data_IF_357460806406
#
_entry.id   IF_357460806406
#
_cell.length_a   1.000
_cell.length_b   1.000
_cell.length_c   1.000
_cell.angle_alpha   90.00
_cell.angle_beta   90.00
_cell.angle_gamma   90.00
#
_symmetry.space_group_name_H-M   'P 1'
#
loop_
_entity.id
_entity.type
_entity.pdbx_description
1 polymer ?
#
# COMPACT_ATOMS: atom_id res chain seq x y z
N UNK A 1 -11.41 3.46 10.30
CA UNK A 1 -11.86 1.45 9.47
C UNK A 1 -11.02 0.88 9.71
N UNK A 2 -11.52 -0.52 10.36
CA UNK A 2 -11.03 -2.15 10.65
C UNK A 2 -10.98 -2.82 8.95
N UNK A 3 -10.20 -3.39 8.58
CA UNK A 3 -11.07 -4.59 7.53
C UNK A 3 -9.79 -5.81 7.95
N UNK A 4 -9.81 -6.54 6.90
CA UNK A 4 -8.98 -8.09 8.03
C UNK A 4 -7.84 -7.88 6.43
N UNK A 5 -6.68 -8.27 7.17
CA UNK A 5 -5.31 -8.06 6.00
C UNK A 5 -4.82 -9.32 6.25
N UNK A 6 -4.13 -9.94 5.44
CA UNK A 6 -3.36 -11.82 5.62
C UNK A 6 -1.79 -11.10 5.60
N UNK A 7 -1.36 -11.73 7.11
CA UNK A 7 0.37 -11.47 6.93
C UNK A 7 0.94 -13.52 7.05
N UNK A 8 1.17 -13.72 5.81
CA UNK A 8 1.48 -15.17 5.88
C UNK A 8 -0.08 -16.27 5.71
N UNK A 9 0.14 -16.46 6.83
CA UNK A 9 -1.29 -17.84 6.89
C UNK A 9 -2.47 -17.02 7.81
N UNK A 10 -1.58 -16.08 8.63
CA UNK A 10 -2.82 -15.38 9.87
C UNK A 10 -3.64 -14.15 8.72
N UNK A 11 -4.84 -14.39 8.93
CA UNK A 11 -5.85 -12.99 8.73
C UNK A 11 -6.09 -12.16 9.91
N UNK A 12 -5.75 -11.30 9.76
CA UNK A 12 -5.87 -10.04 11.29
C UNK A 12 -6.47 -8.84 10.95
N UNK A 13 -7.34 -8.26 11.79
CA UNK A 13 -8.32 -7.54 12.05
C UNK A 13 -7.27 -6.53 11.68
N UNK A 14 -6.68 -5.26 10.97
CA UNK A 14 -6.44 -4.29 11.47
C UNK A 14 -6.57 -3.11 10.93
N UNK A 15 -6.43 -1.94 11.39
CA UNK A 15 -6.64 -0.31 10.67
C UNK A 15 -5.73 0.72 9.81
N UNK A 16 -5.53 1.22 9.12
CA UNK A 16 -4.53 2.46 9.01
C UNK A 16 -4.11 3.17 10.25
N UNK A 17 -2.71 2.95 10.55
CA UNK A 17 -2.15 4.15 11.28
C UNK A 17 -2.09 5.37 10.45
N UNK A 18 -2.85 6.40 11.33
CA UNK A 18 -2.76 7.74 11.39
C UNK A 18 -1.72 8.44 11.39
N UNK A 19 -1.14 9.31 10.52
CA UNK A 19 -0.10 10.13 10.44
C UNK A 19 0.60 11.06 11.77
N UNK A 20 -0.54 11.50 12.96
CA UNK A 20 -0.63 11.91 13.94
C UNK A 20 -0.27 10.42 15.18
N UNK A 21 -0.34 9.74 14.53
CA UNK A 21 -0.17 8.33 15.59
C UNK A 21 1.46 8.04 15.14
N UNK A 22 1.92 8.20 14.26
CA UNK A 22 3.50 8.22 14.11
C UNK A 22 4.06 8.49 15.17
N UNK A 23 5.15 7.85 15.55
CA UNK A 23 5.83 8.25 17.16
C UNK A 23 7.40 7.46 17.12
N UNK A 24 7.79 7.28 18.04
CA UNK A 24 9.03 6.94 18.67
C UNK A 24 8.99 5.64 18.20
N UNK A 25 8.03 4.43 18.68
CA UNK A 25 8.55 2.74 18.25
C UNK A 25 8.14 2.75 17.29
N UNK A 26 7.84 3.35 16.50
CA UNK A 26 8.15 3.08 14.76
C UNK A 26 9.38 3.97 13.99
N UNK A 27 9.68 4.67 15.07
CA UNK A 27 10.89 5.38 14.59
C UNK A 27 12.06 4.17 14.38
N UNK A 28 11.94 3.54 16.16
CA UNK A 28 13.04 2.42 16.35
C UNK A 28 12.79 1.18 15.90
N UNK A 29 11.85 1.03 15.72
CA UNK A 29 11.51 -0.55 14.66
C UNK A 29 12.22 -0.53 13.53
N UNK A 30 12.36 0.74 12.55
CA UNK A 30 12.97 0.91 11.13
C UNK A 30 14.70 0.19 11.73
N UNK A 31 15.00 0.82 12.53
CA UNK A 31 16.59 0.18 13.11
C UNK A 31 17.00 -0.72 13.19
N UNK A 32 15.90 -2.00 13.46
CA UNK A 32 15.70 -3.18 13.45
C UNK A 32 15.57 -4.23 12.50
N UNK A 33 14.90 -3.24 11.72
CA UNK A 33 14.67 -4.32 10.19
C UNK A 33 15.76 -4.95 9.43
N UNK A 34 15.09 -5.91 8.78
CA UNK A 34 16.49 -6.83 8.29
C UNK A 34 15.48 -7.47 6.94
N UNK A 35 15.84 -7.34 5.57
CA UNK A 35 15.46 -8.23 4.55
C UNK A 35 16.38 -9.13 4.07
N UNK A 36 15.33 -10.24 3.76
CA UNK A 36 15.74 -11.60 3.69
C UNK A 36 14.79 -12.55 2.53
N UNK A 37 15.15 -12.58 1.44
CA UNK A 37 14.57 -13.94 0.86
C UNK A 37 13.13 -12.95 0.50
N UNK A 38 12.92 -11.86 -0.16
CA UNK A 38 12.01 -11.02 -0.62
C UNK A 38 11.28 -10.63 0.39
N UNK A 39 11.11 -11.19 1.86
CA UNK A 39 10.61 -10.77 2.99
C UNK A 39 11.15 -9.80 4.11
N UNK A 40 10.37 -8.66 4.53
CA UNK A 40 11.20 -7.47 5.72
C UNK A 40 10.83 -8.53 6.78
N UNK A 41 11.66 -8.73 7.54
CA UNK A 41 11.94 -9.09 9.17
C UNK A 41 12.53 -7.83 10.30
N UNK A 42 11.45 -8.31 10.74
CA UNK A 42 10.70 -7.51 12.18
C UNK A 42 10.97 -8.35 13.66
N UNK A 43 12.56 -8.15 14.25
CA UNK A 43 12.38 -8.81 15.32
C UNK A 43 11.44 -8.47 16.89
N UNK A 44 10.87 -6.77 16.67
CA UNK A 44 10.26 -6.95 17.95
C UNK A 44 8.72 -7.84 17.67
N UNK A 45 8.42 -8.44 18.88
CA UNK A 45 7.01 -8.46 19.34
C UNK A 45 6.18 -8.04 19.00
N UNK A 46 4.73 -8.78 18.43
CA UNK A 46 3.82 -8.28 18.16
C UNK A 46 3.63 -7.28 16.82
N UNK A 47 5.06 -7.18 15.99
CA UNK A 47 5.11 -6.84 14.93
C UNK A 47 5.47 -7.55 13.40
N UNK A 48 4.79 -7.27 12.22
CA UNK A 48 4.17 -8.25 11.54
C UNK A 48 4.49 -7.49 10.33
N UNK A 49 4.93 -7.87 8.96
CA UNK A 49 4.92 -7.32 7.86
C UNK A 49 4.54 -8.21 6.34
N UNK A 50 4.22 -8.09 5.09
CA UNK A 50 4.21 -9.07 4.24
C UNK A 50 4.53 -7.78 3.15
N UNK A 51 4.86 -8.67 2.11
CA UNK A 51 4.94 -7.53 0.70
C UNK A 51 4.13 -7.42 -0.19
N UNK A 52 3.70 -6.16 -0.36
CA UNK A 52 2.85 -5.38 -1.38
C UNK A 52 3.07 -5.48 -3.18
N UNK A 53 4.18 -5.08 -2.94
CA UNK A 53 5.06 -5.75 -4.30
C UNK A 53 6.82 -5.19 -4.92
N UNK A 54 7.13 -5.40 -5.66
CA UNK A 54 8.52 -4.75 -5.64
C UNK A 54 8.88 -4.48 -7.10
N UNK A 55 9.28 -3.92 -7.65
CA UNK A 55 9.40 -3.07 -9.07
C UNK A 55 11.20 -2.76 -9.15
N UNK A 56 11.89 -2.74 -9.68
CA UNK A 56 12.98 -1.84 -9.99
C UNK A 56 13.96 -1.15 -9.00
N UNK A 57 13.01 -0.44 -8.77
CA UNK A 57 13.81 0.79 -7.86
C UNK A 57 13.09 0.58 -6.56
N UNK A 58 12.27 0.05 -6.44
CA UNK A 58 11.89 -0.26 -4.65
C UNK A 58 11.25 -1.55 -4.59
N UNK A 59 10.88 -1.87 -2.99
CA UNK A 59 10.07 -2.96 -2.82
C UNK A 59 9.38 -2.59 -1.34
N UNK A 60 7.87 -2.30 -1.69
CA UNK A 60 6.52 -2.31 -0.60
C UNK A 60 6.31 -3.03 0.23
N UNK A 61 6.40 -2.82 1.72
CA UNK A 61 6.19 -4.12 2.85
C UNK A 61 4.50 -3.17 3.50
N UNK A 62 4.03 -4.06 3.31
CA UNK A 62 3.01 -3.62 4.58
C UNK A 62 3.30 -3.95 5.94
N UNK A 63 3.67 -2.95 6.91
CA UNK A 63 3.99 -3.07 8.24
C UNK A 63 3.02 -2.84 9.31
N UNK A 64 2.48 -4.11 10.05
CA UNK A 64 2.21 -3.92 10.90
C UNK A 64 2.21 -3.98 13.25
N UNK A 65 1.85 -2.94 13.17
CA UNK A 65 2.62 -2.38 14.83
C UNK A 65 1.38 -3.56 15.64
N UNK A 66 2.03 -3.35 17.07
CA UNK A 66 1.58 -3.87 18.08
C UNK A 66 -0.21 -4.06 18.37
N UNK A 67 -0.51 -2.62 18.00
CA UNK A 67 -1.96 -2.03 17.82
C UNK A 67 -2.75 -2.44 16.90
N UNK A 68 -2.09 -3.43 15.92
CA UNK A 68 -3.24 -3.97 14.90
C UNK A 68 -3.23 -2.50 13.81
N UNK A 69 -2.02 -1.62 14.14
CA UNK A 69 -2.41 -0.28 12.81
C UNK A 69 -0.98 -0.54 12.04
N UNK A 70 -1.84 -0.44 10.53
CA UNK A 70 -0.95 -0.68 9.43
C UNK A 70 -0.44 0.82 8.64
N UNK A 71 0.77 0.71 7.90
CA UNK A 71 1.41 1.44 7.51
C UNK A 71 2.20 1.09 6.20
N UNK A 72 2.00 1.21 4.60
CA UNK A 72 3.33 0.93 3.72
C UNK A 72 4.18 1.59 3.87
N UNK A 73 5.63 0.40 4.27
CA UNK A 73 7.24 0.97 4.07
C UNK A 73 7.68 0.59 2.77
N UNK A 74 8.22 1.29 2.45
CA UNK A 74 9.27 1.52 0.91
C UNK A 74 10.47 1.21 1.26
N UNK A 75 11.31 0.17 1.02
CA UNK A 75 12.56 0.53 0.62
C UNK A 75 12.94 0.93 -0.83
N UNK A 76 13.82 1.58 -0.77
CA UNK A 76 14.36 2.24 -1.61
C UNK A 76 15.67 2.28 -2.26
N UNK A 77 15.91 1.94 -3.99
CA UNK A 77 17.33 2.13 -4.27
C UNK A 77 17.40 3.04 -5.26
N UNK A 78 17.78 4.18 -4.26
CA UNK A 78 18.51 5.09 -5.20
C UNK A 78 19.07 5.26 -6.28
N UNK A 79 20.06 4.39 -6.46
CA UNK A 79 20.87 4.66 -7.63
C UNK A 79 20.13 4.33 -9.01
N UNK A 80 18.91 3.78 -8.83
CA UNK A 80 17.23 3.43 -9.79
C UNK A 80 16.49 4.03 -9.59
N UNK A 81 16.46 4.87 -8.62
CA UNK A 81 15.29 5.96 -8.40
C UNK A 81 14.84 7.14 -9.23
N UNK A 82 13.96 6.93 -10.29
CA UNK A 82 13.83 8.37 -11.23
C UNK A 82 13.32 8.94 -10.51
N UNK A 83 14.08 10.24 -10.06
CA UNK A 83 13.70 11.41 -8.85
C UNK A 83 12.60 12.58 -9.20
N UNK A 84 11.02 11.30 -10.18
CA UNK A 84 9.93 12.49 -10.64
C UNK A 84 9.04 11.06 -11.22
N UNK A 85 8.34 10.63 -10.47
CA UNK A 85 7.16 9.99 -11.30
C UNK A 85 6.06 9.37 -9.34
N UNK A 86 4.81 9.58 -10.14
CA UNK A 86 4.34 9.10 -9.31
C UNK A 86 4.09 9.79 -7.43
N UNK A 87 4.49 11.21 -6.79
CA UNK A 87 4.14 11.39 -5.80
C UNK A 87 3.09 11.76 -4.80
N UNK A 88 1.94 10.47 -4.99
CA UNK A 88 0.69 11.18 -4.59
C UNK A 88 0.10 10.33 -2.97
N UNK A 89 1.66 10.07 -2.65
CA UNK A 89 1.02 8.83 -1.63
C UNK A 89 1.31 10.23 -0.25
N UNK A 90 0.65 10.50 0.90
CA UNK A 90 1.08 10.64 2.30
C UNK A 90 2.12 10.00 2.93
N UNK A 91 3.29 10.48 2.64
CA UNK A 91 4.61 10.28 3.26
C UNK A 91 4.45 11.13 4.71
N UNK A 92 4.71 10.19 5.74
CA UNK A 92 5.02 10.70 7.15
C UNK A 92 5.91 10.86 7.79
N UNK A 93 7.07 9.87 7.09
CA UNK A 93 8.38 9.66 7.71
C UNK A 93 9.21 9.11 6.34
N UNK A 94 10.38 9.22 6.84
CA UNK A 94 11.74 9.22 5.91
C UNK A 94 13.27 8.79 6.89
N UNK A 95 13.72 7.78 6.60
CA UNK A 95 14.72 7.70 7.46
C UNK A 95 16.26 6.73 6.43
N UNK A 96 16.96 6.71 7.35
CA UNK A 96 17.88 5.95 6.87
C UNK A 96 18.72 4.87 7.91
N UNK A 97 18.54 3.50 7.10
CA UNK A 97 18.55 2.05 8.15
C UNK A 97 19.56 1.43 7.29
N UNK A 98 20.37 1.75 8.03
CA UNK A 98 21.89 0.92 7.74
C UNK A 98 22.50 -1.05 7.29
N UNK A 99 21.36 -1.25 8.23
CA UNK A 99 20.99 -2.92 7.94
C UNK A 99 20.40 -3.09 6.43
N UNK A 100 19.56 -2.01 5.39
CA UNK A 100 19.13 -2.08 4.89
C UNK A 100 19.73 -2.01 3.01
N UNK A 101 20.94 -1.24 3.93
CA UNK A 101 21.93 -0.76 2.96
C UNK A 101 22.68 -2.08 1.90
N UNK A 102 22.85 -2.81 3.01
CA UNK A 102 23.96 -4.23 2.54
C UNK A 102 22.79 -5.44 2.22
N UNK A 103 21.78 -5.21 1.93
CA UNK A 103 21.07 -6.65 1.07
C UNK A 103 22.25 -6.66 -0.15
N UNK A 104 22.46 -7.88 0.02
CA UNK A 104 23.36 -8.39 -0.95
C UNK A 104 22.55 -8.96 -2.50
N UNK A 105 22.67 -8.47 -3.37
CA UNK A 105 22.04 -8.71 -4.96
C UNK A 105 21.43 -10.07 -4.83
N UNK A 106 20.24 -11.05 -5.05
CA UNK A 106 20.38 -12.06 -4.93
C UNK A 106 19.97 -12.67 -6.53
N UNK A 107 21.11 -13.42 -7.10
CA UNK A 107 20.55 -13.46 -8.73
C UNK A 107 19.52 -14.57 -8.91
N UNK A 108 19.01 -15.47 -7.96
CA UNK A 108 17.61 -15.46 -8.28
C UNK A 108 16.28 -14.78 -8.34
N UNK A 109 16.61 -14.03 -8.45
CA UNK A 109 15.44 -13.30 -8.22
C UNK A 109 15.16 -12.69 -9.47
N UNK A 110 14.17 -12.44 -9.52
CA UNK A 110 13.40 -11.74 -10.90
C UNK A 110 13.59 -10.64 -11.29
N UNK A 111 13.96 -9.67 -10.18
CA UNK A 111 14.15 -8.46 -10.04
C UNK A 111 15.37 -8.53 -8.84
N UNK A 112 16.38 -8.23 -9.58
CA UNK A 112 17.60 -7.56 -8.69
C UNK A 112 17.86 -6.92 -7.73
N UNK A 113 16.65 -6.72 -6.55
CA UNK A 113 16.50 -5.97 -5.54
C UNK A 113 17.36 -5.59 -4.62
N UNK A 114 18.33 -4.35 -4.62
CA UNK A 114 19.22 -3.90 -3.99
C UNK A 114 18.74 -2.61 -2.67
N UNK A 115 19.36 -2.10 -2.11
CA UNK A 115 18.50 -1.05 -1.68
C UNK A 115 20.12 -0.35 -1.14
N UNK A 116 19.96 1.31 -1.45
CA UNK A 116 20.07 2.60 -0.69
C UNK A 116 20.60 2.14 0.92
N UNK A 117 19.37 1.80 1.39
CA UNK A 117 18.91 2.07 2.72
C UNK A 117 17.97 3.16 3.18
N UNK A 118 17.49 4.10 1.95
CA UNK A 118 16.46 4.48 2.54
C UNK A 118 15.10 3.91 1.90
N UNK A 119 14.66 4.36 3.55
CA UNK A 119 12.85 3.78 3.90
C UNK A 119 12.43 5.35 3.91
N UNK A 120 10.93 4.96 3.25
CA UNK A 120 9.66 5.87 2.92
C UNK A 120 8.60 5.19 3.94
N UNK A 121 8.35 5.75 4.92
CA UNK A 121 6.58 5.31 5.22
C UNK A 121 5.97 6.34 4.91
N UNK A 122 4.43 5.69 4.78
CA UNK A 122 3.34 6.45 4.35
C UNK A 122 2.13 5.64 4.65
N UNK A 123 1.11 6.20 4.44
CA UNK A 123 -0.27 5.93 4.75
C UNK A 123 -0.25 4.42 3.60
N UNK A 124 -1.30 3.20 4.37
CA UNK A 124 -1.64 2.55 4.25
C UNK A 124 -2.64 2.49 2.98
N UNK A 125 -2.77 2.11 1.59
CA UNK A 125 -4.19 2.40 0.79
C UNK A 125 -4.93 0.91 0.75
N UNK A 126 -5.92 0.77 1.37
CA UNK A 126 -6.75 -0.56 1.43
C UNK A 126 -7.72 -0.32 0.17
N UNK A 127 -7.78 -0.87 -0.63
CA UNK A 127 -8.56 -0.70 -1.64
C UNK A 127 -8.36 -2.14 -2.95
N UNK A 128 -8.70 -1.36 -4.31
CA UNK A 128 -8.68 -1.75 -5.45
C UNK A 128 -7.72 -1.06 -6.38
N UNK A 129 -7.79 -1.45 -7.70
CA UNK A 129 -6.68 -0.84 -8.30
C UNK A 129 -8.05 -0.29 -9.77
N UNK A 130 -7.33 1.01 -9.85
CA UNK A 130 -8.38 1.63 -11.04
C UNK A 130 -8.78 0.93 -12.04
N UNK A 131 -8.56 -0.24 -12.42
CA UNK A 131 -8.69 -1.00 -13.24
C UNK A 131 -9.96 -1.96 -13.23
N UNK A 132 -9.90 -1.88 -11.70
CA UNK A 132 -11.03 -3.30 -11.29
C UNK A 132 -11.12 -2.76 -9.93
N UNK A 133 -12.47 -2.93 -9.59
CA UNK A 133 -13.37 -2.71 -8.02
C UNK A 133 -13.87 -4.08 -8.34
N UNK A 134 -13.73 -4.66 -6.98
CA UNK A 134 -14.64 -6.05 -7.12
C UNK A 134 -15.69 -5.70 -5.46
N UNK A 135 -16.59 -6.26 -6.09
CA UNK A 135 -18.02 -6.16 -4.85
C UNK A 135 -17.66 -7.49 -4.07
N UNK A 136 -16.95 -8.75 -4.49
CA UNK A 136 -16.92 -9.82 -3.61
C UNK A 136 -15.55 -10.06 -3.65
N UNK A 137 -14.94 -10.68 -2.68
CA UNK A 137 -13.49 -10.98 -2.02
C UNK A 137 -12.93 -12.89 -3.51
N UNK A 138 -14.38 -13.07 -3.65
CA UNK A 138 -14.74 -14.46 -4.41
C UNK A 138 -13.95 -14.86 -5.75
N UNK A 139 -14.02 -13.72 -6.22
CA UNK A 139 -13.50 -13.44 -7.98
C UNK A 139 -14.68 -12.19 -8.65
N UNK A 140 -14.03 -12.29 -9.41
CA UNK A 140 -14.62 -10.98 -10.69
C UNK A 140 -16.54 -11.34 -10.72
N UNK A 141 -16.77 -10.49 -11.40
CA UNK A 141 -18.70 -10.62 -11.60
C UNK A 141 -18.86 -9.60 -12.45
N UNK A 142 -20.11 -9.83 -13.11
CA UNK A 142 -20.95 -8.76 -14.11
C UNK A 142 -20.94 -7.29 -13.31
N UNK A 143 -21.33 -7.51 -12.14
CA UNK A 143 -21.73 -6.64 -11.33
C UNK A 143 -20.49 -5.64 -10.96
N UNK A 144 -18.98 -6.17 -10.84
CA UNK A 144 -17.81 -5.37 -10.75
C UNK A 144 -17.50 -4.79 -11.57
N UNK A 145 -17.58 -5.30 -12.96
CA UNK A 145 -17.59 -3.98 -13.76
C UNK A 145 -18.26 -2.69 -13.75
N UNK A 146 -19.87 -3.37 -13.79
CA UNK A 146 -20.45 -2.21 -13.90
C UNK A 146 -20.17 -1.05 -12.64
N UNK A 147 -20.36 -1.30 -11.72
CA UNK A 147 -19.59 -1.08 -10.17
C UNK A 147 -17.78 0.01 -10.89
N UNK A 148 -16.94 -0.51 -11.24
CA UNK A 148 -15.91 -0.28 -11.69
C UNK A 148 -16.24 0.87 -12.55
N UNK A 149 -16.56 0.71 -13.89
CA UNK A 149 -16.90 1.77 -14.60
C UNK A 149 -17.87 3.18 -14.08
N UNK A 150 -18.89 2.82 -13.48
CA UNK A 150 -18.97 4.00 -12.48
C UNK A 150 -18.36 4.97 -11.61
N UNK A 151 -17.70 3.75 -11.11
CA UNK A 151 -16.50 4.37 -10.10
C UNK A 151 -15.32 5.54 -11.24
N UNK A 152 -15.07 4.52 -12.09
CA UNK A 152 -14.21 5.49 -13.03
C UNK A 152 -14.75 6.59 -13.92
N UNK A 153 -15.88 6.89 -13.82
CA UNK A 153 -17.11 7.65 -14.43
C UNK A 153 -16.76 9.08 -13.37
N UNK A 154 -17.01 8.72 -12.34
CA UNK A 154 -17.11 9.36 -11.21
C UNK A 154 -16.17 10.26 -10.93
N UNK A 155 -14.51 9.49 -10.74
CA UNK A 155 -13.32 9.61 -10.52
C UNK A 155 -12.77 10.32 -11.23
N UNK A 156 -13.00 10.41 -13.30
CA UNK A 156 -12.67 10.67 -14.02
C UNK A 156 -11.87 11.55 -13.82
N UNK A 157 -12.29 13.09 -13.55
CA UNK A 157 -11.59 13.94 -13.53
C UNK A 157 -10.35 13.91 -12.79
N UNK A 158 -10.62 13.44 -11.10
CA UNK A 158 -9.08 13.06 -10.17
C UNK A 158 -8.26 12.57 -10.90
N UNK A 159 -8.68 11.32 -11.89
CA UNK A 159 -8.00 10.64 -12.89
C UNK A 159 -7.20 11.23 -13.64
N UNK A 160 -7.91 12.14 -14.32
CA UNK A 160 -7.18 13.28 -15.22
C UNK A 160 -5.90 14.01 -14.60
N UNK A 161 -6.69 14.50 -13.69
CA UNK A 161 -5.87 15.63 -13.14
C UNK A 161 -4.16 15.15 -12.38
N UNK A 162 -4.39 13.59 -12.33
CA UNK A 162 -3.30 12.93 -11.82
C UNK A 162 -2.32 12.70 -12.63
N UNK A 163 -2.76 12.18 -13.95
CA UNK A 163 -1.95 11.99 -15.11
C UNK A 163 -1.96 13.04 -15.61
N UNK A 164 -1.83 14.03 -16.05
CA UNK A 164 -1.65 15.79 -16.29
C UNK A 164 -0.50 15.77 -15.51
N UNK A 165 -0.46 15.71 -13.85
CA UNK A 165 0.56 16.07 -13.08
C UNK A 165 1.69 15.10 -12.86
N UNK A 166 1.46 14.01 -13.49
CA UNK A 166 2.60 12.70 -13.06
C UNK A 166 2.81 12.02 -14.39
N UNK A 167 3.82 11.50 -14.93
CA UNK A 167 4.21 11.53 -16.41
C UNK A 167 3.80 9.77 -16.58
N UNK A 168 3.34 9.18 -15.55
CA UNK A 168 3.50 7.66 -15.34
C UNK A 168 1.67 7.10 -14.08
N UNK A 169 0.73 7.78 -14.67
CA UNK A 169 0.08 7.42 -13.87
C UNK A 169 -0.78 6.11 -14.75
N UNK A 170 -0.84 5.30 -13.83
CA UNK A 170 -1.38 3.79 -14.84
C UNK A 170 -2.41 3.11 -13.75
N UNK A 171 -3.57 2.43 -14.25
CA UNK A 171 -4.33 1.81 -13.54
C UNK A 171 -3.91 1.29 -12.10
N UNK A 172 -2.67 0.63 -12.22
CA UNK A 172 -2.54 -0.41 -11.38
C UNK A 172 -1.34 1.06 -9.89
N UNK A 173 -1.71 1.85 -10.25
CA UNK A 173 -1.10 3.26 -9.53
C UNK A 173 -1.92 4.19 -8.91
N UNK A 174 -3.12 3.71 -9.03
CA UNK A 174 -4.31 4.80 -8.73
C UNK A 174 -5.09 4.08 -7.85
N UNK A 175 -5.66 3.85 -6.66
CA UNK A 175 -6.64 2.99 -6.11
C UNK A 175 -7.71 3.43 -5.59
N UNK A 176 -9.00 2.73 -6.33
CA UNK A 176 -10.35 2.80 -5.22
C UNK A 176 -10.17 2.68 -4.05
N UNK A 177 -10.04 3.69 -2.92
CA UNK A 177 -9.41 3.61 -1.65
C UNK A 177 -10.90 3.32 -0.97
N UNK A 178 -11.13 2.21 -0.47
CA UNK A 178 -12.22 1.91 1.02
C UNK A 178 -11.85 2.74 1.60
N UNK A 179 -12.45 3.79 2.49
CA UNK A 179 -12.25 4.81 2.89
C UNK A 179 -13.48 4.35 4.06
N UNK A 180 -13.43 5.31 5.42
CA UNK A 180 -14.09 5.53 6.40
C UNK A 180 -15.59 6.37 6.42
N UNK A 181 -16.62 6.15 6.80
CA UNK A 181 -17.59 6.90 6.41
C UNK A 181 -18.05 8.31 6.65
N UNK A 182 -16.91 8.61 7.62
CA UNK A 182 -16.26 10.12 8.19
C UNK A 182 -15.47 10.68 7.00
N UNK A 183 -14.76 10.18 5.97
CA UNK A 183 -13.98 10.70 5.22
C UNK A 183 -14.64 10.47 3.69
N UNK A 184 -14.35 11.98 2.35
CA UNK A 184 -15.20 12.04 1.60
C UNK A 184 -15.15 10.72 0.74
N UNK A 185 -15.94 10.55 -0.48
CA UNK A 185 -15.93 9.36 -1.84
C UNK A 185 -17.34 9.28 -2.04
N UNK A 186 -17.11 8.28 -2.89
CA UNK A 186 -18.21 7.98 -3.88
C UNK A 186 -19.12 6.65 -2.99
N UNK A 187 -20.68 6.34 -2.37
CA UNK A 187 -20.62 5.61 -1.82
C UNK A 187 -20.71 4.50 -3.05
N UNK A 188 -20.57 3.30 -2.25
CA UNK A 188 -20.17 2.06 -3.32
C UNK A 188 -21.21 0.99 -1.99
N UNK A 189 -21.39 -0.58 -2.55
CA UNK A 189 -21.76 -1.06 -2.51
C UNK A 189 -20.55 -1.86 -2.56
N UNK A 190 -19.92 -3.04 -0.95
CA UNK A 190 -19.46 -4.30 -1.09
C UNK A 190 -19.88 -4.98 -0.27
N UNK A 191 -19.46 -6.22 -0.71
CA UNK A 191 -19.72 -7.86 0.33
C UNK A 191 -18.33 -8.25 1.18
N UNK A 192 -19.03 -7.68 2.27
CA UNK A 192 -17.64 -8.17 3.57
C UNK A 192 -17.12 -9.73 3.59
N UNK A 193 -16.33 -10.26 4.00
CA UNK A 193 -15.75 -11.35 4.29
C UNK A 193 -16.86 -11.90 5.20
N UNK A 194 -18.16 -12.21 5.45
CA UNK A 194 -18.86 -12.48 6.07
C UNK A 194 -19.89 -12.68 4.81
N UNK A 195 -20.31 -12.20 3.68
CA UNK A 195 -20.85 -12.40 2.36
C UNK A 195 -21.99 -10.93 2.71
N UNK A 196 -21.58 -10.61 3.95
CA UNK A 196 -22.81 -8.97 4.07
C UNK A 196 -22.70 -8.39 3.29
N UNK A 197 -23.29 -7.57 2.93
CA UNK A 197 -23.49 -6.27 1.92
C UNK A 197 -23.45 -5.24 2.53
N UNK A 198 -22.65 -4.25 2.52
CA UNK A 198 -22.10 -3.19 3.04
C UNK A 198 -21.71 -1.57 2.04
N UNK A 199 -22.35 -0.63 2.79
CA UNK A 199 -22.26 0.66 2.05
C UNK A 199 -20.71 0.81 2.74
N UNK A 200 -19.86 1.52 1.50
CA UNK A 200 -18.53 2.01 1.93
C UNK A 200 -18.15 3.44 1.55
N UNK A 201 -17.92 4.33 1.72
CA UNK A 201 -16.98 5.55 0.93
C UNK A 201 -15.73 5.32 0.37
N UNK A 202 -15.85 5.43 -1.05
CA UNK A 202 -14.61 5.11 -1.67
C UNK A 202 -13.94 6.47 -2.19
N UNK A 203 -13.04 6.26 -2.26
CA UNK A 203 -11.95 7.88 -2.87
C UNK A 203 -10.94 7.31 -3.80
N UNK A 204 -10.34 8.45 -4.22
CA UNK A 204 -9.29 7.93 -5.29
C UNK A 204 -7.85 8.12 -4.22
N UNK A 205 -7.51 7.17 -4.14
CA UNK A 205 -6.03 7.41 -3.89
C UNK A 205 -4.48 6.90 -4.87
N UNK A 206 -3.90 7.86 -5.05
CA UNK A 206 -2.25 7.78 -5.79
C UNK A 206 -1.83 6.87 -4.78
N UNK A 207 -1.44 5.81 -5.82
CA UNK A 207 0.05 4.87 -4.62
C UNK A 207 1.09 4.66 -5.67
N UNK A 208 1.96 4.20 -5.23
CA UNK A 208 3.28 4.72 -6.13
C UNK A 208 4.02 3.00 -5.63
N UNK A 209 3.06 2.28 -6.57
CA UNK A 209 3.88 0.50 -6.74
C UNK A 209 3.99 0.16 -8.05
N UNK A 210 5.36 0.58 -8.57
CA UNK A 210 5.72 -0.30 -10.05
C UNK A 210 6.59 -1.53 -9.77
#
# INVERSE_FOLDING_TARGET
>A
MQFPYRFGEDLVWVQKLPPAQWGGQHQQILHALAYRGGQLQIAAEGWRSAPLGAGEEKAVFVVCDPQRRVFALELIDERHYLNGRFIGGAYFHTARVASLAQVPFSPAALIGLTFTGLVKAREFAYGYEWDRFQLRAAGPSRADWLLTSWLQSHFQRAFADYAARYRDVHGRNVLFELRPRDQPGALCPTIDHTGRLRLVRVGLQPIDLR
#
